data_IF_689318977822
#
_entry.id   IF_689318977822
#
_cell.length_a   1.000
_cell.length_b   1.000
_cell.length_c   1.000
_cell.angle_alpha   90.00
_cell.angle_beta   90.00
_cell.angle_gamma   90.00
#
_symmetry.space_group_name_H-M   'P 1'
#
loop_
_entity.id
_entity.type
_entity.pdbx_description
1 polymer ?
#
# COMPACT_ATOMS: atom_id res chain seq x y z
N UNK A 1 3.60 6.04 1.13
CA UNK A 1 2.83 5.74 2.44
C UNK A 1 3.41 5.62 3.82
N UNK A 2 3.75 6.17 4.93
CA UNK A 2 4.12 5.61 6.02
C UNK A 2 2.98 4.60 7.05
N UNK A 3 1.84 5.34 7.15
CA UNK A 3 0.99 4.56 7.72
C UNK A 3 0.35 3.50 7.22
N UNK A 4 0.10 3.42 5.91
CA UNK A 4 -0.51 1.79 5.53
C UNK A 4 0.47 1.24 5.73
N UNK A 5 1.62 1.10 5.12
CA UNK A 5 2.61 0.44 5.30
C UNK A 5 3.15 -0.21 6.67
N UNK A 6 2.58 0.71 7.60
CA UNK A 6 2.67 0.10 8.69
C UNK A 6 1.87 -0.30 9.55
N UNK A 7 0.75 0.25 9.56
CA UNK A 7 -0.54 -0.84 9.76
C UNK A 7 -0.68 -2.32 8.95
N UNK A 8 -0.32 -2.22 7.54
CA UNK A 8 0.22 -3.96 7.41
C UNK A 8 0.96 -4.87 8.00
N UNK A 9 2.23 -3.99 8.09
CA UNK A 9 3.05 -4.42 8.80
C UNK A 9 2.85 -5.13 10.25
N UNK A 10 1.77 -3.53 10.78
CA UNK A 10 1.32 -4.56 12.61
C UNK A 10 0.59 -5.88 11.99
N UNK A 11 -0.77 -5.62 11.24
CA UNK A 11 -1.57 -6.52 11.33
C UNK A 11 -1.84 -7.87 10.22
N UNK A 12 -0.68 -7.64 9.40
CA UNK A 12 -0.55 -8.70 8.25
C UNK A 12 0.03 -9.71 8.84
N UNK A 13 0.70 -9.69 9.87
CA UNK A 13 1.57 -10.59 10.52
C UNK A 13 2.92 -10.65 10.00
N UNK A 14 3.46 -9.71 9.06
CA UNK A 14 4.59 -9.69 9.18
C UNK A 14 5.76 -8.64 9.81
N UNK A 15 6.56 -9.41 9.88
CA UNK A 15 7.64 -9.22 11.06
C UNK A 15 8.76 -8.32 10.95
N UNK A 16 9.50 -7.44 11.57
CA UNK A 16 10.75 -6.51 11.17
C UNK A 16 11.89 -7.24 10.32
N UNK A 17 11.56 -8.74 9.92
CA UNK A 17 12.33 -9.44 8.77
C UNK A 17 11.65 -9.27 7.45
N UNK A 18 10.24 -8.80 7.80
CA UNK A 18 9.56 -8.59 5.86
C UNK A 18 10.48 -7.96 5.25
N UNK A 19 10.47 -8.26 3.72
CA UNK A 19 11.46 -7.57 2.49
C UNK A 19 10.51 -6.82 2.03
N UNK A 20 10.82 -5.60 1.03
CA UNK A 20 9.99 -4.44 0.75
C UNK A 20 9.42 -5.15 -0.52
N UNK A 21 9.63 -6.49 -0.99
CA UNK A 21 8.85 -6.73 -2.16
C UNK A 21 7.68 -7.78 -1.50
N UNK A 22 8.09 -8.54 -0.32
CA UNK A 22 6.73 -8.99 0.42
C UNK A 22 5.65 -8.37 0.76
N UNK A 23 5.66 -7.45 1.69
CA UNK A 23 5.05 -6.20 1.75
C UNK A 23 4.41 -5.03 0.94
N UNK A 24 5.07 -5.24 -0.52
CA UNK A 24 4.23 -4.02 -1.30
C UNK A 24 3.51 -5.40 -1.97
N UNK A 25 3.96 -6.70 -2.25
CA UNK A 25 2.82 -7.59 -2.19
C UNK A 25 1.33 -7.99 -1.60
N UNK A 26 1.62 -7.60 -0.31
CA UNK A 26 0.55 -7.52 0.51
C UNK A 26 -0.32 -6.99 0.72
N UNK A 27 0.61 -5.52 0.55
CA UNK A 27 -0.25 -3.96 0.01
C UNK A 27 -1.08 -4.11 -1.28
N UNK A 28 -0.54 -4.79 -2.19
CA UNK A 28 -1.19 -5.02 -3.75
C UNK A 28 -2.30 -5.83 -3.22
N UNK A 29 -2.43 -6.93 -2.56
CA UNK A 29 -2.96 -8.02 -1.99
C UNK A 29 -4.38 -6.82 -1.80
N UNK A 30 -4.30 -5.92 -0.75
CA UNK A 30 -5.43 -5.49 0.00
C UNK A 30 -5.94 -4.03 -0.40
N UNK A 31 -5.26 -3.87 -1.73
CA UNK A 31 -5.92 -2.54 -2.92
C UNK A 31 -6.78 -3.60 -3.54
N UNK A 32 -6.44 -5.05 -4.11
CA UNK A 32 -7.13 -5.23 -5.04
C UNK A 32 -8.68 -5.93 -3.76
N UNK A 33 -8.77 -5.97 -2.59
CA UNK A 33 -9.87 -6.37 -1.60
C UNK A 33 -9.26 -7.48 -0.85
N UNK A 34 -8.27 -7.98 -1.04
CA UNK A 34 -8.12 -9.15 0.21
C UNK A 34 -8.62 -7.96 1.70
N UNK A 35 -8.87 -8.70 2.87
CA UNK A 35 -9.29 -8.33 4.00
C UNK A 35 -8.18 -8.87 5.05
N UNK A 36 -7.91 -7.51 6.02
CA UNK A 36 -6.24 -7.65 6.91
C UNK A 36 -7.19 -8.71 8.31
N UNK A 37 -6.86 -9.94 7.98
CA UNK A 37 -7.39 -10.63 9.42
C UNK A 37 -7.01 -10.04 10.49
N UNK A 38 -8.29 -10.36 11.25
CA UNK A 38 -7.81 -9.69 13.01
C UNK A 38 -7.80 -8.86 13.35
N UNK A 39 -7.75 -7.67 12.16
CA UNK A 39 -7.85 -6.01 12.57
C UNK A 39 -9.04 -5.67 12.69
N UNK A 40 -8.87 -4.70 13.72
CA UNK A 40 -9.91 -3.93 14.40
C UNK A 40 -10.70 -3.44 12.79
N UNK A 41 -12.19 -3.37 12.96
CA UNK A 41 -12.53 -2.46 12.48
C UNK A 41 -12.74 -1.30 11.73
N UNK A 42 -11.83 -0.11 12.12
CA UNK A 42 -11.41 1.00 12.01
C UNK A 42 -10.33 0.56 11.37
N UNK A 43 -9.71 -0.20 11.36
CA UNK A 43 -8.02 -0.72 10.60
C UNK A 43 -8.68 -1.18 9.58
N UNK A 44 -9.23 -1.68 9.61
CA UNK A 44 -10.06 -2.56 7.76
C UNK A 44 -10.34 -1.43 6.84
N UNK A 45 -11.13 -0.72 7.33
CA UNK A 45 -12.06 0.98 6.76
C UNK A 45 -11.05 1.39 6.09
N UNK A 46 -9.85 2.43 6.93
CA UNK A 46 -8.51 2.70 6.44
C UNK A 46 -7.24 2.17 5.17
N UNK A 47 -7.46 0.52 5.90
CA UNK A 47 -6.20 0.17 4.89
C UNK A 47 -7.01 -0.31 3.51
N UNK A 48 -8.65 -0.20 3.58
CA UNK A 48 -9.41 -1.01 2.49
C UNK A 48 -9.21 0.29 1.40
N UNK A 49 -9.48 1.86 2.44
CA UNK A 49 -9.83 3.18 1.49
C UNK A 49 -8.51 3.35 0.80
N UNK A 50 -7.11 3.14 1.56
CA UNK A 50 -6.18 3.62 1.48
C UNK A 50 -4.88 2.79 0.56
N UNK A 51 -5.03 1.45 0.80
CA UNK A 51 -4.21 0.23 0.34
C UNK A 51 -4.11 1.06 -1.26
N UNK A 52 -4.98 1.35 -2.44
CA UNK A 52 -5.17 1.42 -3.65
C UNK A 52 -3.70 2.76 -3.91
N UNK A 53 -3.96 3.99 -3.21
CA UNK A 53 -2.97 4.76 -3.43
C UNK A 53 -1.59 4.91 -2.68
N UNK A 54 -1.51 3.80 -1.50
CA UNK A 54 -0.46 2.98 -1.54
C UNK A 54 0.30 2.12 -2.28
N UNK A 55 -0.27 1.29 -2.99
CA UNK A 55 -0.26 0.59 -3.65
C UNK A 55 0.80 0.80 -5.38
N UNK A 56 -0.16 2.12 -5.78
CA UNK A 56 0.65 3.06 -6.33
C UNK A 56 1.89 4.25 -6.43
N UNK A 57 2.02 4.37 -4.61
CA UNK A 57 3.12 5.25 -4.08
C UNK A 57 4.49 4.52 -3.88
N UNK A 58 4.16 3.09 -3.83
CA UNK A 58 5.21 2.42 -3.21
C UNK A 58 5.58 1.98 -4.54
N UNK A 59 5.35 1.24 -6.02
CA UNK A 59 5.18 1.06 -6.76
C UNK A 59 6.16 2.06 -8.00
N UNK A 60 6.43 3.61 -7.61
CA UNK A 60 6.80 4.65 -7.74
C UNK A 60 7.77 4.74 -7.00
N UNK A 61 8.00 4.58 -5.71
CA UNK A 61 8.90 4.76 -4.82
C UNK A 61 9.75 3.51 -5.45
N UNK A 62 9.63 2.41 -5.25
CA UNK A 62 10.21 1.44 -5.78
C UNK A 62 11.04 1.83 -7.65
N UNK A 63 10.14 1.98 -8.31
CA UNK A 63 10.88 2.46 -9.52
C UNK A 63 11.87 3.54 -9.78
N UNK A 64 11.91 4.83 -8.33
CA UNK A 64 12.48 5.82 -8.50
C UNK A 64 14.10 5.16 -7.70
N UNK A 65 13.90 4.12 -6.77
CA UNK A 65 14.78 4.10 -6.00
C UNK A 65 16.03 3.07 -6.35
N UNK A 66 15.27 1.88 -7.11
CA UNK A 66 15.52 0.66 -7.70
C UNK A 66 16.32 0.63 -9.40
N UNK A 67 15.31 1.73 -10.24
CA UNK A 67 15.25 1.90 -11.42
C UNK A 67 15.45 3.79 -11.71
N UNK A 68 15.18 4.37 -12.80
CA UNK A 68 14.85 5.24 -13.64
C UNK A 68 15.05 6.75 -12.60
N UNK A 69 15.67 7.47 -12.66
CA UNK A 69 15.82 8.76 -12.53
C UNK A 69 15.06 10.02 -12.96
N UNK A 70 14.32 9.49 -13.71
CA UNK A 70 13.19 9.91 -14.39
C UNK A 70 12.13 9.41 -14.25
N UNK A 71 11.75 8.43 -12.97
CA UNK A 71 10.58 8.18 -12.75
C UNK A 71 9.29 9.25 -12.56
N UNK A 72 8.64 9.40 -12.92
CA UNK A 72 7.42 10.78 -13.36
C UNK A 72 6.52 10.46 -11.78
N UNK A 73 6.16 11.49 -11.33
CA UNK A 73 5.15 11.38 -10.12
C UNK A 73 4.32 11.28 -10.55
N UNK A 74 3.26 9.71 -9.73
CA UNK A 74 2.04 9.39 -10.52
C UNK A 74 0.99 10.06 -9.61
N UNK A 75 0.28 10.97 -9.75
CA UNK A 75 0.11 12.53 -9.48
C UNK A 75 -1.76 12.09 -9.71
N UNK A 76 -1.99 11.46 -11.21
CA UNK A 76 -3.58 11.16 -11.50
C UNK A 76 -3.97 9.33 -11.26
N UNK A 77 -2.97 8.69 -10.87
CA UNK A 77 -3.25 7.39 -10.63
C UNK A 77 -3.15 7.53 -9.17
N UNK A 78 -2.59 8.13 -7.91
CA UNK A 78 -3.12 8.66 -6.98
C UNK A 78 -4.58 8.70 -6.39
N UNK A 79 -5.04 10.15 -7.55
CA UNK A 79 -6.01 10.29 -7.43
C UNK A 79 -7.37 9.76 -7.79
N UNK A 80 -7.35 8.79 -9.06
CA UNK A 80 -7.89 7.67 -9.17
C UNK A 80 -8.05 6.99 -7.82
N UNK A 81 -6.76 6.58 -7.41
CA UNK A 81 -6.98 5.45 -6.50
C UNK A 81 -7.75 5.54 -4.96
N UNK A 82 -7.40 6.70 -4.99
CA UNK A 82 -8.11 7.42 -4.20
C UNK A 82 -9.98 7.81 -3.54
N UNK A 83 -10.55 8.02 -5.50
CA UNK A 83 -11.49 8.07 -5.13
C UNK A 83 -12.30 7.32 -5.31
N UNK A 84 -11.61 5.45 -5.97
CA UNK A 84 -12.18 4.70 -5.91
C UNK A 84 -12.75 3.60 -4.71
N UNK A 85 -12.93 4.06 -3.93
CA UNK A 85 -13.39 3.83 -2.28
C UNK A 85 -13.55 4.63 -1.61
N UNK A 86 -14.89 4.64 -1.30
CA UNK A 86 -15.51 6.04 -0.65
C UNK A 86 -14.83 6.42 0.95
#
# INVERSE_FOLDING_TARGET
MRLVNWLVAAFAGVGPACTVEERNGLVRALADGAGVAGAPEAVSRLVDRLAPAAAVMNGFYYELFTGSRAARYPASRVAEALAARP
#
